data_IF_797851102949
#
_entry.id   IF_797851102949
#
_cell.length_a   1.000
_cell.length_b   1.000
_cell.length_c   1.000
_cell.angle_alpha   90.00
_cell.angle_beta   90.00
_cell.angle_gamma   90.00
#
_symmetry.space_group_name_H-M   'P 1'
#
loop_
_entity.id
_entity.type
_entity.pdbx_description
1 polymer ?
#
# COMPACT_ATOMS: atom_id res chain seq x y z
N UNK A 1 -21.27 -5.18 -3.96
CA UNK A 1 -22.09 -4.44 -4.54
C UNK A 1 -22.34 -3.99 -6.10
N UNK A 2 -23.34 -3.67 -6.95
CA UNK A 2 -23.29 -3.53 -8.39
C UNK A 2 -22.26 -2.72 -8.58
N UNK A 3 -22.18 -1.69 -8.16
CA UNK A 3 -21.05 -0.73 -8.74
C UNK A 3 -20.12 -1.38 -8.46
N UNK A 4 -19.28 -1.54 -7.19
CA UNK A 4 -18.02 -2.69 -7.40
C UNK A 4 -18.23 -3.84 -8.33
N UNK A 5 -18.95 -4.23 -8.80
CA UNK A 5 -18.98 -5.14 -10.22
C UNK A 5 -18.95 -4.40 -11.52
N UNK A 6 -19.26 -3.39 -11.54
CA UNK A 6 -19.02 -2.61 -12.23
C UNK A 6 -17.67 -2.25 -12.93
N UNK A 7 -17.30 -1.38 -12.00
CA UNK A 7 -15.72 -1.28 -11.56
C UNK A 7 -14.60 -1.87 -11.56
N UNK A 8 -15.00 -3.06 -11.40
CA UNK A 8 -14.28 -4.32 -11.66
C UNK A 8 -14.18 -4.91 -13.43
N UNK A 9 -15.53 -5.05 -14.00
CA UNK A 9 -15.47 -4.83 -15.44
C UNK A 9 -14.83 -4.38 -16.12
N UNK A 10 -14.92 -2.92 -15.90
CA UNK A 10 -14.34 -1.63 -16.35
C UNK A 10 -12.83 -2.02 -16.33
N UNK A 11 -12.47 -2.28 -15.47
CA UNK A 11 -10.86 -2.75 -15.30
C UNK A 11 -10.07 -3.52 -15.56
N UNK A 12 -11.37 -5.20 -16.05
CA UNK A 12 -10.40 -5.71 -16.62
C UNK A 12 -10.68 -5.60 -18.11
N UNK A 13 -11.58 -4.80 -18.80
CA UNK A 13 -11.48 -4.19 -19.84
C UNK A 13 -10.62 -3.48 -20.03
N UNK A 14 -10.33 -2.74 -19.27
CA UNK A 14 -9.10 -1.63 -19.41
C UNK A 14 -7.54 -2.59 -19.74
N UNK A 15 -7.71 -3.56 -18.44
CA UNK A 15 -6.63 -4.71 -18.78
C UNK A 15 -6.17 -5.24 -19.84
N UNK A 16 -7.39 -5.74 -20.75
CA UNK A 16 -7.16 -6.49 -21.34
C UNK A 16 -6.69 -5.47 -22.74
N UNK A 17 -7.37 -4.10 -22.68
CA UNK A 17 -7.11 -3.34 -23.56
C UNK A 17 -5.38 -2.84 -23.81
N UNK A 18 -5.01 -2.80 -22.70
CA UNK A 18 -3.76 -2.33 -22.47
C UNK A 18 -2.70 -3.71 -22.67
N UNK A 19 -3.19 -4.83 -23.35
CA UNK A 19 -3.05 -5.85 -23.99
C UNK A 19 -2.77 -6.95 -22.93
N UNK A 20 -3.38 -7.03 -21.54
CA UNK A 20 -3.22 -8.23 -21.00
C UNK A 20 -3.90 -8.95 -21.24
N UNK A 21 -3.82 -10.25 -20.34
CA UNK A 21 -4.67 -11.81 -20.33
C UNK A 21 -5.05 -12.36 -19.28
N UNK A 22 -6.33 -12.16 -19.74
CA UNK A 22 -7.56 -13.02 -18.45
C UNK A 22 -7.17 -14.52 -18.39
N UNK A 23 -6.61 -14.51 -17.09
CA UNK A 23 -6.20 -16.01 -17.10
C UNK A 23 -7.55 -16.85 -16.60
N UNK A 24 -8.03 -16.53 -15.72
CA UNK A 24 -8.90 -17.09 -15.09
C UNK A 24 -9.46 -15.88 -14.15
N UNK A 25 -11.57 -16.16 -13.91
CA UNK A 25 -11.85 -15.59 -13.22
C UNK A 25 -12.69 -14.08 -13.37
N UNK A 26 -13.22 -13.28 -13.28
CA UNK A 26 -13.99 -12.41 -13.38
C UNK A 26 -15.41 -12.37 -13.59
N UNK A 27 -15.93 -13.26 -13.64
CA UNK A 27 -17.13 -13.71 -13.53
C UNK A 27 -18.24 -13.54 -12.32
N UNK A 28 -19.73 -12.99 -12.66
CA UNK A 28 -20.54 -12.82 -11.36
C UNK A 28 -21.02 -14.78 -11.28
N UNK A 29 -20.72 -14.53 -10.00
CA UNK A 29 -21.12 -15.86 -9.70
C UNK A 29 -23.13 -15.96 -9.11
N UNK A 30 -23.70 -16.59 -9.64
CA UNK A 30 -25.16 -16.74 -8.74
C UNK A 30 -25.11 -17.76 -7.73
N UNK A 31 -25.82 -17.27 -6.62
CA UNK A 31 -25.85 -17.21 -5.48
C UNK A 31 -27.39 -17.10 -4.83
N UNK A 32 -27.35 -18.95 -4.16
CA UNK A 32 -29.21 -18.77 -3.69
C UNK A 32 -29.10 -17.81 -2.30
N UNK A 33 -30.44 -16.68 -2.64
CA UNK A 33 -30.43 -15.74 -1.32
C UNK A 33 -30.35 -14.50 -2.54
N UNK A 34 -29.50 -14.20 -3.59
CA UNK A 34 -29.14 -13.25 -3.79
C UNK A 34 -27.69 -12.28 -3.60
N UNK A 35 -28.04 -11.33 -4.26
CA UNK A 35 -26.44 -10.56 -3.99
C UNK A 35 -25.11 -10.60 -5.08
N UNK A 36 -23.73 -9.69 -4.81
CA UNK A 36 -23.31 -9.81 -5.95
C UNK A 36 -22.10 -10.26 -5.54
N UNK A 37 -21.67 -11.71 -6.07
CA UNK A 37 -20.69 -12.48 -6.30
C UNK A 37 -20.19 -12.73 -7.36
N UNK A 38 -18.50 -12.63 -7.06
CA UNK A 38 -17.82 -12.92 -8.42
C UNK A 38 -16.66 -13.65 -8.01
N UNK A 39 -16.30 -14.60 -8.99
CA UNK A 39 -14.90 -15.23 -8.99
C UNK A 39 -13.72 -14.68 -9.50
N UNK A 40 -12.58 -14.48 -8.11
CA UNK A 40 -11.79 -13.84 -8.16
C UNK A 40 -10.77 -13.84 -9.61
N UNK A 41 -10.41 -12.57 -10.09
CA UNK A 41 -9.59 -12.63 -11.43
C UNK A 41 -7.84 -12.79 -11.43
N UNK A 42 -7.57 -13.57 -12.64
CA UNK A 42 -5.97 -13.51 -12.69
C UNK A 42 -5.89 -12.68 -13.91
N UNK A 43 -4.76 -11.99 -13.70
CA UNK A 43 -4.49 -10.66 -15.18
C UNK A 43 -3.07 -11.07 -15.68
N UNK A 44 -2.95 -11.48 -16.48
CA UNK A 44 -1.22 -11.19 -16.84
C UNK A 44 -0.91 -10.26 -17.80
N UNK A 45 -0.10 -9.31 -17.16
CA UNK A 45 0.10 -7.98 -17.81
C UNK A 45 1.50 -7.45 -18.29
N UNK A 46 1.47 -7.31 -19.94
CA UNK A 46 2.80 -7.09 -20.20
C UNK A 46 3.54 -5.67 -19.66
N UNK A 47 3.01 -5.35 -18.86
CA UNK A 47 3.80 -3.93 -18.29
C UNK A 47 2.82 -3.45 -17.27
N UNK A 48 3.52 -2.80 -16.26
CA UNK A 48 2.84 -1.97 -15.60
C UNK A 48 2.38 -0.73 -15.96
N UNK A 49 0.69 -0.51 -16.52
CA UNK A 49 -0.09 0.17 -16.89
C UNK A 49 -1.06 0.94 -16.13
N UNK A 50 -1.80 2.19 -16.64
CA UNK A 50 -2.58 2.59 -15.31
C UNK A 50 -3.46 1.78 -14.61
N UNK A 51 -3.93 1.30 -15.49
CA UNK A 51 -4.82 0.05 -14.80
C UNK A 51 -4.21 -0.73 -13.55
N UNK A 52 -3.06 -1.33 -13.64
CA UNK A 52 -2.29 -1.70 -12.75
C UNK A 52 -1.97 -0.84 -11.46
N UNK A 53 -1.54 0.13 -11.85
CA UNK A 53 -1.89 1.77 -10.71
C UNK A 53 -2.65 1.90 -10.06
N UNK A 54 -3.85 1.62 -10.42
CA UNK A 54 -5.28 2.41 -10.06
C UNK A 54 -5.54 1.16 -8.91
N UNK A 55 -6.55 1.42 -7.87
CA UNK A 55 -7.15 0.98 -6.77
C UNK A 55 -8.48 0.42 -7.12
N UNK A 56 -8.70 -0.71 -7.53
CA UNK A 56 -10.28 -1.06 -8.36
C UNK A 56 -11.34 -1.40 -7.23
N UNK A 57 -10.41 -1.72 -5.94
CA UNK A 57 -11.67 -2.33 -4.31
C UNK A 57 -12.36 -3.83 -5.30
N UNK A 58 -11.89 -4.38 -5.77
CA UNK A 58 -12.05 -5.55 -6.03
C UNK A 58 -11.34 -6.93 -6.62
N UNK A 59 -11.73 -7.92 -6.23
CA UNK A 59 -11.00 -9.36 -6.43
C UNK A 59 -9.77 -9.78 -7.57
N UNK A 60 -8.93 -8.17 -7.93
CA UNK A 60 -8.11 -8.39 -9.51
C UNK A 60 -6.56 -8.67 -9.12
N UNK A 61 -5.98 -10.05 -8.85
CA UNK A 61 -4.92 -10.14 -9.34
C UNK A 61 -3.79 -10.00 -10.60
N UNK A 62 -2.91 -8.89 -11.01
CA UNK A 62 -2.08 -8.68 -11.56
C UNK A 62 -0.87 -9.15 -11.33
N UNK A 63 -0.55 -9.83 -12.41
CA UNK A 63 1.00 -10.82 -12.65
C UNK A 63 1.50 -9.98 -13.80
N UNK A 64 2.65 -9.48 -13.33
CA UNK A 64 3.81 -8.82 -14.35
C UNK A 64 4.95 -9.83 -13.41
N UNK A 65 5.68 -10.02 -15.03
CA UNK A 65 7.25 -10.94 -15.35
C UNK A 65 8.30 -9.78 -14.78
N UNK A 66 9.13 -9.91 -14.23
CA UNK A 66 11.19 -8.65 -13.68
C UNK A 66 11.71 -9.93 -14.61
N UNK A 67 12.95 -9.19 -14.73
CA UNK A 67 14.08 -9.59 -14.79
C UNK A 67 15.08 -9.86 -13.91
N UNK A 68 15.09 -8.77 -13.04
CA UNK A 68 16.25 -8.67 -11.86
C UNK A 68 15.34 -8.19 -10.59
N UNK A 69 15.77 -8.50 -9.03
CA UNK A 69 15.49 -7.42 -8.25
C UNK A 69 15.19 -6.45 -8.01
N UNK A 70 16.14 -5.03 -8.85
CA UNK A 70 15.94 -4.06 -8.75
C UNK A 70 15.07 -3.55 -9.67
N UNK A 71 14.23 -4.68 -10.76
CA UNK A 71 13.05 -4.38 -11.58
C UNK A 71 11.76 -4.66 -11.13
N UNK A 72 12.12 -5.27 -10.15
CA UNK A 72 10.98 -6.19 -9.09
C UNK A 72 10.64 -4.82 -7.96
N UNK A 73 11.29 -4.58 -7.24
CA UNK A 73 11.61 -3.55 -6.15
C UNK A 73 11.10 -1.80 -6.97
N UNK A 74 11.56 -1.44 -8.19
CA UNK A 74 10.93 -0.45 -8.81
C UNK A 74 9.99 -0.45 -9.46
N UNK A 75 9.21 -1.52 -9.62
CA UNK A 75 7.60 -1.65 -10.21
C UNK A 75 6.87 -1.66 -9.01
N UNK A 76 7.18 -2.48 -8.07
CA UNK A 76 6.37 -2.36 -6.84
C UNK A 76 6.66 -1.07 -5.90
N UNK A 77 7.46 -0.07 -6.25
CA UNK A 77 7.43 1.26 -5.57
C UNK A 77 6.66 2.33 -6.34
N UNK A 78 7.00 1.75 -7.71
CA UNK A 78 6.33 2.42 -8.62
C UNK A 78 4.48 2.95 -8.57
N UNK A 79 4.00 2.85 -8.01
CA UNK A 79 2.68 3.20 -7.56
C UNK A 79 2.34 4.07 -6.38
N UNK A 80 1.26 4.69 -6.45
CA UNK A 80 1.00 5.95 -5.48
C UNK A 80 0.40 5.21 -4.40
N UNK A 81 0.31 3.67 -3.81
CA UNK A 81 0.10 3.10 -3.13
C UNK A 81 1.04 2.71 -2.35
N UNK A 82 1.22 2.93 -0.56
CA UNK A 82 1.69 1.75 -0.20
C UNK A 82 1.41 1.57 1.48
N UNK A 83 0.95 0.63 1.17
CA UNK A 83 0.38 -0.14 2.52
C UNK A 83 1.29 -1.18 2.94
N UNK A 84 1.08 -2.38 2.11
CA UNK A 84 1.38 -3.61 2.43
C UNK A 84 2.71 -4.52 1.04
N UNK A 85 3.46 -4.63 1.27
CA UNK A 85 3.82 -5.78 0.58
C UNK A 85 4.73 -7.03 1.36
N UNK A 86 4.88 -8.00 -0.04
CA UNK A 86 5.85 -9.29 0.67
C UNK A 86 6.86 -9.15 -0.26
N UNK A 87 7.91 -10.11 -0.10
CA UNK A 87 8.78 -11.19 -0.80
C UNK A 87 8.98 -12.53 -0.41
N UNK A 88 8.66 -13.33 -1.44
CA UNK A 88 9.05 -15.03 -1.37
C UNK A 88 10.25 -15.38 -1.56
N UNK A 89 11.11 -15.42 -0.95
CA UNK A 89 12.27 -15.55 -1.29
C UNK A 89 13.07 -17.02 -0.03
N UNK A 90 14.39 -17.19 -0.21
CA UNK A 90 14.66 -18.19 0.65
C UNK A 90 16.46 -17.60 0.59
N UNK A 91 16.83 -16.88 -0.14
CA UNK A 91 18.28 -15.72 -0.17
C UNK A 91 18.28 -14.96 0.70
N UNK A 92 18.99 -14.50 1.92
CA UNK A 92 18.80 -13.73 2.96
C UNK A 92 19.23 -12.53 2.24
N UNK A 93 20.21 -12.09 1.02
CA UNK A 93 20.12 -11.26 0.45
C UNK A 93 19.14 -10.37 -0.04
N UNK A 94 18.59 -10.80 -0.42
CA UNK A 94 17.48 -10.34 -1.13
C UNK A 94 16.67 -10.11 -0.27
N UNK A 95 16.15 -10.81 0.57
CA UNK A 95 15.26 -10.41 1.30
C UNK A 95 15.40 -8.97 2.40
N UNK A 96 16.71 -9.00 2.52
CA UNK A 96 17.24 -7.74 3.13
C UNK A 96 16.93 -6.76 2.74
N UNK A 97 17.57 -6.93 1.05
CA UNK A 97 17.38 -5.54 0.41
C UNK A 97 15.99 -5.17 0.14
N UNK A 98 15.03 -6.37 0.05
CA UNK A 98 13.25 -5.68 -0.14
C UNK A 98 13.16 -5.32 0.74
N UNK A 99 13.44 -5.37 2.23
CA UNK A 99 12.72 -4.46 3.77
C UNK A 99 13.53 -3.95 3.40
N UNK A 100 14.76 -2.92 3.18
CA UNK A 100 15.16 -2.05 3.27
C UNK A 100 14.97 -0.78 1.89
N UNK A 101 14.25 -1.30 1.08
CA UNK A 101 14.11 -0.81 -0.23
C UNK A 101 12.70 -0.52 -0.54
N UNK A 102 11.47 -1.48 0.23
CA UNK A 102 10.27 -1.41 0.03
C UNK A 102 9.92 0.02 0.36
N UNK A 103 9.09 0.53 -0.23
CA UNK A 103 8.47 2.16 0.53
C UNK A 103 6.91 1.66 1.20
N UNK A 104 6.71 0.52 1.15
CA UNK A 104 5.59 0.27 2.22
C UNK A 104 5.61 0.32 3.68
N UNK A 105 4.27 0.56 4.12
CA UNK A 105 4.37 0.80 5.80
C UNK A 105 4.44 -0.28 6.26
N UNK A 106 4.13 -1.70 5.36
CA UNK A 106 4.42 -2.96 6.01
C UNK A 106 4.90 -3.62 4.91
N UNK A 107 6.18 -4.48 5.32
CA UNK A 107 6.92 -5.53 4.39
C UNK A 107 7.35 -6.83 5.10
N UNK A 108 6.62 -7.74 4.19
CA UNK A 108 6.84 -9.10 4.45
C UNK A 108 7.93 -9.93 4.45
N UNK A 109 8.74 -10.75 4.42
CA UNK A 109 9.11 -11.96 3.93
C UNK A 109 8.53 -13.32 4.17
N UNK A 110 8.02 -14.06 3.01
CA UNK A 110 7.66 -15.66 3.01
C UNK A 110 6.34 -15.29 4.14
N UNK A 111 5.91 -14.45 4.40
CA UNK A 111 4.10 -14.26 4.53
C UNK A 111 3.38 -13.36 3.34
N UNK A 112 2.12 -13.58 3.23
CA UNK A 112 1.76 -12.68 2.78
C UNK A 112 1.65 -11.44 3.27
N UNK A 113 0.37 -10.48 2.67
CA UNK A 113 0.56 -8.87 2.74
C UNK A 113 -1.50 -9.15 3.93
N UNK A 114 -1.71 -10.03 3.65
CA UNK A 114 -3.45 -9.97 4.50
C UNK A 114 -3.59 -9.94 5.85
N UNK A 115 -2.62 -9.85 6.66
CA UNK A 115 -2.57 -9.56 7.73
C UNK A 115 -2.03 -8.86 8.82
N UNK A 116 -2.64 -7.99 9.89
CA UNK A 116 -1.91 -7.39 10.82
C UNK A 116 -1.33 -7.81 11.97
N UNK A 117 -0.03 -7.97 12.67
CA UNK A 117 0.05 -8.60 14.02
C UNK A 117 0.20 -7.39 14.54
N UNK A 118 -1.00 -8.14 15.92
CA UNK A 118 -1.65 -6.73 16.69
C UNK A 118 -0.26 -6.23 17.46
N UNK A 119 0.65 -6.95 17.70
CA UNK A 119 1.83 -6.54 18.36
C UNK A 119 2.41 -5.04 17.13
N UNK A 120 2.65 -5.28 15.90
CA UNK A 120 3.43 -4.69 15.14
C UNK A 120 2.25 -3.54 14.46
N UNK A 121 3.33 -2.34 14.02
CA UNK A 121 2.25 -0.86 13.55
C UNK A 121 2.09 -0.87 12.50
N UNK A 122 0.26 -1.09 12.31
CA UNK A 122 -0.26 -1.48 11.13
C UNK A 122 -0.48 0.11 10.46
N UNK A 123 0.24 0.41 9.29
CA UNK A 123 -0.44 1.50 8.43
C UNK A 123 0.42 1.97 6.73
N UNK A 124 0.29 2.51 6.38
CA UNK A 124 0.75 2.80 5.31
C UNK A 124 1.79 4.05 5.30
N UNK A 125 2.03 4.41 4.01
CA UNK A 125 3.01 5.79 3.25
C UNK A 125 2.50 5.76 1.73
N UNK A 126 2.58 6.93 1.57
CA UNK A 126 2.33 7.97 -0.10
C UNK A 126 0.82 7.67 0.42
N UNK A 127 0.08 7.34 -0.70
CA UNK A 127 -1.68 7.74 -0.93
C UNK A 127 -2.38 6.80 0.35
N UNK A 128 -1.63 5.75 0.69
CA UNK A 128 -2.49 5.10 1.82
C UNK A 128 -1.81 5.66 3.39
N UNK A 129 -1.65 6.99 3.45
CA UNK A 129 -1.37 7.29 4.70
C UNK A 129 0.37 7.37 5.17
N UNK A 130 0.30 8.34 6.46
CA UNK A 130 1.68 7.73 6.80
C UNK A 130 1.20 7.53 8.41
N UNK A 131 0.25 7.75 8.80
CA UNK A 131 -0.14 7.15 10.05
C UNK A 131 0.04 5.74 10.78
N UNK A 132 -0.28 4.74 12.03
CA UNK A 132 0.13 3.57 12.26
C UNK A 132 -0.72 3.52 13.05
N UNK A 133 -1.63 2.49 13.13
CA UNK A 133 -2.08 1.33 13.79
C UNK A 133 -1.64 0.66 14.75
N UNK A 134 -2.15 0.21 16.37
CA UNK A 134 -1.32 -1.03 16.79
C UNK A 134 -0.06 -0.79 17.20
N UNK A 135 0.88 -1.66 17.62
CA UNK A 135 2.23 -1.13 18.13
C UNK A 135 2.21 -0.71 19.77
N UNK A 136 3.78 -0.78 19.87
CA UNK A 136 4.15 -0.12 21.29
C UNK A 136 3.85 1.35 21.64
N UNK A 137 3.68 1.84 20.59
CA UNK A 137 3.27 3.90 20.73
C UNK A 137 2.29 4.08 19.64
N UNK A 138 1.43 3.30 19.40
CA UNK A 138 0.13 3.89 18.57
C UNK A 138 -0.81 4.81 19.40
N UNK A 139 -0.52 4.42 20.64
CA UNK A 139 -1.02 5.38 21.87
C UNK A 139 -0.85 7.07 21.32
N UNK A 140 0.32 7.52 20.89
CA UNK A 140 0.42 8.79 20.74
C UNK A 140 -0.25 9.57 19.61
N UNK A 141 -0.77 8.61 18.74
CA UNK A 141 -1.46 9.02 17.41
C UNK A 141 -2.89 9.69 18.43
N UNK A 142 -3.34 9.20 19.57
CA UNK A 142 -4.64 9.66 20.05
C UNK A 142 -4.27 11.05 20.73
N UNK A 143 -3.11 11.14 20.89
CA UNK A 143 -2.27 12.42 21.45
C UNK A 143 -2.35 13.71 20.97
N UNK A 144 -2.55 14.75 21.76
CA UNK A 144 -2.30 16.19 20.94
C UNK A 144 -1.36 16.48 21.72
N UNK A 145 0.34 16.80 20.67
CA UNK A 145 1.71 17.55 20.48
C UNK A 145 1.37 18.27 21.05
N UNK A 146 1.84 19.30 21.89
CA UNK A 146 1.86 21.06 21.71
C UNK A 146 3.37 20.89 22.90
N UNK A 147 4.12 21.94 22.70
CA UNK A 147 4.95 22.72 23.13
C UNK A 147 5.18 23.59 23.66
N UNK A 148 4.86 24.03 25.00
CA UNK A 148 5.10 24.73 25.80
C UNK A 148 6.21 25.87 26.16
N UNK A 149 6.38 27.03 25.96
CA UNK A 149 7.36 27.61 26.81
C UNK A 149 7.06 29.01 27.66
N UNK A 150 6.85 29.01 28.96
CA UNK A 150 6.76 29.68 29.95
C UNK A 150 8.39 30.69 30.18
N UNK A 151 8.00 32.04 30.17
CA UNK A 151 9.39 32.67 29.88
C UNK A 151 8.66 33.45 31.81
N UNK A 152 9.65 33.25 32.70
CA UNK A 152 9.06 33.97 34.15
C UNK A 152 10.36 35.15 34.64
N UNK A 153 10.92 35.78 33.58
CA UNK A 153 11.75 36.76 33.41
C UNK A 153 10.92 38.14 33.29
N UNK A 154 11.50 39.02 33.91
CA UNK A 154 10.81 40.50 33.40
C UNK A 154 11.52 41.03 32.02
N UNK A 155 12.58 39.81 31.31
CA UNK A 155 12.56 40.73 29.74
C UNK A 155 12.31 39.76 28.96
N UNK A 156 12.27 40.23 27.91
CA UNK A 156 11.85 39.67 26.30
C UNK A 156 13.44 38.73 25.92
N UNK A 157 13.08 37.78 26.26
CA UNK A 157 14.31 36.80 25.51
C UNK A 157 13.75 37.21 24.14
N UNK A 158 14.88 37.47 22.91
CA UNK A 158 15.10 37.04 21.69
C UNK A 158 15.38 35.94 20.77
N UNK A 159 14.51 35.25 19.84
CA UNK A 159 15.47 33.74 19.47
C UNK A 159 17.15 34.13 19.17
N UNK A 160 17.17 33.15 19.42
CA UNK A 160 18.95 33.66 19.25
C UNK A 160 19.46 33.39 17.77
N UNK A 161 20.26 34.46 17.85
CA UNK A 161 20.90 35.25 16.36
C UNK A 161 19.51 36.28 15.49
N UNK A 162 18.57 36.66 16.89
CA UNK A 162 18.49 37.91 16.56
C UNK A 162 18.23 39.20 17.32
N UNK A 163 18.81 40.10 16.98
CA UNK A 163 18.72 41.17 17.66
C UNK A 163 18.28 43.00 16.60
N UNK A 164 17.49 43.63 17.65
CA UNK A 164 16.89 44.25 16.90
C UNK A 164 17.46 46.03 17.18
N UNK A 165 18.06 46.40 16.38
CA UNK A 165 18.56 47.66 16.18
C UNK A 165 17.81 48.91 16.44
#
# INVERSE_FOLDING_TARGET
>A
SERSYEAMTAALDRAQTDGGTLVVGGERVEVTGGGVYVSPALVRMPAQTEVVREETFAPILYVLDYDDLDEAIALHNGVPQGLSSAIFTLDQREAELFLARSDCGIANVNIGTSGAEIGGAFGGEKHTGGGRESGSDAWKAYMRRATNTVNYSTELPLAQGVEFG
#
